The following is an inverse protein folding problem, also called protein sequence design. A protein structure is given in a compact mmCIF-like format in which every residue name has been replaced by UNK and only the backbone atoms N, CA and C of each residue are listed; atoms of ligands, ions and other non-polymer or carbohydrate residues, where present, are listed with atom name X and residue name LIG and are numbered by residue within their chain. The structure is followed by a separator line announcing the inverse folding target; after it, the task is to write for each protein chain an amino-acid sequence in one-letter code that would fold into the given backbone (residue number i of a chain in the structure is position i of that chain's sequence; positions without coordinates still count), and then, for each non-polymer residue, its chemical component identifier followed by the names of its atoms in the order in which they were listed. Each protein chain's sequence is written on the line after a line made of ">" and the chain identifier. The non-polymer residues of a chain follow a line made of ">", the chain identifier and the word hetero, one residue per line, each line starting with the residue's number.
data_IF_374332045626
#
_entry.id   IF_374332045626
#
_cell.length_a   1.000
_cell.length_b   1.000
_cell.length_c   1.000
_cell.angle_alpha   90.00
_cell.angle_beta   90.00
_cell.angle_gamma   90.00
#
_symmetry.space_group_name_H-M   'P 1'
#
loop_
_entity.id
_entity.type
_entity.pdbx_description
1 polymer ?
#
# COMPACT_ATOMS: atom_id res chain seq x y z
N UNK A 1 -18.74 2.98 0.50
CA UNK A 1 -17.87 2.30 -0.66
C UNK A 1 -16.97 2.56 -1.51
N UNK A 2 -15.77 2.12 -0.95
CA UNK A 2 -14.75 2.70 -2.04
C UNK A 2 -14.29 0.92 -2.31
N UNK A 3 -13.28 1.02 -3.39
CA UNK A 3 -12.68 -0.09 -3.62
C UNK A 3 -12.10 -1.38 -3.29
N UNK A 4 -11.35 -0.63 -1.93
CA UNK A 4 -10.72 -1.23 -0.78
C UNK A 4 -11.52 -2.00 0.17
N UNK A 5 -13.27 -1.36 -0.10
CA UNK A 5 -13.42 -2.90 0.96
C UNK A 5 -14.24 -3.86 0.22
N UNK A 6 -13.89 -4.25 -1.17
CA UNK A 6 -14.45 -5.01 -1.78
C UNK A 6 -13.52 -5.30 -2.16
N UNK A 7 -12.36 -5.40 -2.67
CA UNK A 7 -11.12 -6.10 -2.87
C UNK A 7 -10.30 -6.55 -1.78
N UNK A 8 -10.03 -7.70 -2.30
CA UNK A 8 -9.69 -8.78 -0.99
C UNK A 8 -7.67 -8.67 -1.84
N UNK A 9 -6.90 -8.87 -0.45
CA UNK A 9 -5.23 -8.34 -0.67
C UNK A 9 -5.08 -9.83 -1.80
N UNK A 10 -5.30 -10.95 -1.84
CA UNK A 10 -5.23 -12.25 -2.95
C UNK A 10 -6.01 -12.05 -4.24
N UNK A 11 -6.85 -11.21 -4.56
CA UNK A 11 -7.17 -10.81 -5.60
C UNK A 11 -6.12 -9.85 -6.57
N UNK A 12 -5.02 -9.47 -6.39
CA UNK A 12 -4.53 -8.55 -6.64
C UNK A 12 -3.49 -9.19 -7.46
N UNK A 13 -3.24 -9.09 -8.75
CA UNK A 13 -2.32 -9.71 -9.22
C UNK A 13 -0.38 -9.13 -8.71
N UNK A 14 0.08 -10.16 -8.85
CA UNK A 14 1.63 -9.68 -8.39
C UNK A 14 2.26 -8.85 -9.19
N UNK A 15 1.83 -8.68 -10.16
CA UNK A 15 2.37 -7.82 -11.33
C UNK A 15 1.60 -6.18 -10.66
N UNK A 16 0.75 -5.97 -9.77
CA UNK A 16 -0.07 -4.42 -9.15
C UNK A 16 0.93 -4.32 -8.50
N UNK A 17 1.22 -2.92 -8.49
CA UNK A 17 2.06 -2.08 -7.59
C UNK A 17 1.10 -1.17 -6.42
N UNK A 18 1.55 -1.39 -5.01
CA UNK A 18 1.06 -0.34 -4.54
C UNK A 18 1.37 1.09 -3.89
N UNK A 19 0.83 1.66 -3.78
CA UNK A 19 1.33 2.94 -3.47
C UNK A 19 1.14 3.28 -1.97
N UNK A 20 1.87 3.08 -1.16
CA UNK A 20 1.35 3.52 0.56
C UNK A 20 1.61 4.45 1.07
N UNK A 21 0.72 5.46 1.77
CA UNK A 21 1.11 6.59 1.95
C UNK A 21 0.76 6.92 3.37
N UNK A 22 2.03 6.89 4.43
CA UNK A 22 1.99 7.50 5.75
C UNK A 22 0.66 8.79 5.76
N UNK A 23 -0.33 8.30 6.51
CA UNK A 23 -1.53 9.56 6.98
C UNK A 23 -0.86 10.63 8.13
N UNK A 24 0.02 10.08 8.63
CA UNK A 24 0.82 10.80 9.84
C UNK A 24 2.37 11.95 9.15
N UNK A 25 2.92 11.21 8.18
CA UNK A 25 4.08 11.83 8.18
C UNK A 25 4.01 11.96 6.85
N UNK A 26 3.17 11.94 5.85
CA UNK A 26 3.32 11.81 4.67
C UNK A 26 4.14 11.12 3.78
N UNK A 27 5.17 10.23 4.10
CA UNK A 27 5.97 8.94 3.55
C UNK A 27 4.99 8.11 2.85
N UNK A 28 5.72 8.45 1.37
CA UNK A 28 5.23 7.26 0.59
C UNK A 28 6.19 6.58 0.03
N UNK A 29 5.74 5.25 -0.28
CA UNK A 29 6.49 4.37 -0.40
C UNK A 29 5.78 3.19 -1.37
N UNK A 30 6.64 2.29 -2.53
CA UNK A 30 5.89 1.67 -3.18
C UNK A 30 5.89 0.27 -2.84
N UNK A 31 5.55 -0.78 -2.94
CA UNK A 31 5.31 -2.09 -2.82
C UNK A 31 4.83 -3.05 -3.57
N UNK A 32 4.87 -4.05 -4.02
CA UNK A 32 4.39 -4.98 -4.61
C UNK A 32 3.04 -6.02 -4.01
N UNK A 33 2.05 -6.64 -4.63
CA UNK A 33 0.89 -7.42 -3.63
C UNK A 33 2.15 -8.58 -2.75
N UNK A 34 2.86 -8.81 -3.43
CA UNK A 34 3.75 -9.87 -2.74
C UNK A 34 4.20 -9.39 -1.77
N UNK A 35 5.32 -8.39 -1.95
CA UNK A 35 5.76 -7.84 -0.73
C UNK A 35 4.61 -7.23 0.65
N UNK A 36 3.66 -7.25 0.68
CA UNK A 36 2.50 -6.93 1.34
C UNK A 36 1.93 -8.33 1.82
N UNK A 37 1.87 -9.21 1.25
CA UNK A 37 1.35 -10.98 1.85
C UNK A 37 2.42 -11.56 2.35
N UNK A 38 3.79 -10.63 2.65
CA UNK A 38 4.78 -11.61 3.05
C UNK A 38 4.59 -11.00 4.26
N UNK A 39 4.33 -9.94 4.54
CA UNK A 39 4.39 -9.14 5.70
C UNK A 39 3.12 -9.20 6.82
N UNK A 40 1.98 -9.23 6.09
CA UNK A 40 0.73 -9.58 6.53
C UNK A 40 0.20 -11.33 6.72
N UNK A 41 0.37 -11.91 7.76
CA UNK A 41 0.52 -13.42 8.29
C UNK A 41 -0.69 -14.28 7.55
N UNK A 42 -1.85 -13.51 6.94
CA UNK A 42 -3.03 -13.51 6.36
C UNK A 42 -3.35 -13.32 5.18
N UNK A 43 -3.63 -14.30 3.65
CA UNK A 43 -3.40 -14.07 2.92
C UNK A 43 -5.51 -13.39 2.35
N UNK A 44 -6.11 -14.12 3.71
CA UNK A 44 -7.56 -13.43 3.81
C UNK A 44 -7.75 -11.47 3.93
N UNK A 45 -6.89 -10.92 4.02
CA UNK A 45 -7.41 -9.61 4.46
C UNK A 45 -7.81 -8.55 3.44
N UNK A 46 -8.51 -7.86 3.73
CA UNK A 46 -9.63 -6.96 3.05
C UNK A 46 -8.70 -5.31 2.63
N UNK A 47 -8.49 -4.63 1.34
CA UNK A 47 -7.33 -3.97 1.02
C UNK A 47 -7.45 -2.85 2.39
N UNK A 48 -8.94 -3.09 2.71
CA UNK A 48 -9.03 -1.52 3.67
C UNK A 48 -8.99 -1.84 5.13
N UNK A 49 -8.85 -2.70 5.57
CA UNK A 49 -7.58 -3.60 6.62
C UNK A 49 -6.23 -3.65 6.83
N UNK A 50 -6.00 -3.83 5.34
CA UNK A 50 -4.22 -3.41 5.35
C UNK A 50 -3.84 -1.71 5.32
N UNK A 51 -4.86 -1.28 4.66
CA UNK A 51 -4.65 0.40 5.42
C UNK A 51 -4.69 0.78 6.46
N UNK A 52 -5.72 0.31 6.88
CA UNK A 52 -5.84 0.76 8.78
C UNK A 52 -4.46 -0.07 9.35
N UNK A 53 -3.88 -1.41 9.21
CA UNK A 53 -2.85 -2.31 9.82
C UNK A 53 -1.41 -1.82 9.60
N UNK A 54 -1.20 -1.56 8.24
CA UNK A 54 -0.05 -1.16 7.48
C UNK A 54 0.91 -0.29 8.42
N UNK A 55 1.58 -0.51 9.02
CA UNK A 55 2.97 0.41 9.49
C UNK A 55 4.08 0.90 8.60
N UNK A 56 3.96 2.47 8.99
CA UNK A 56 4.79 3.21 8.20
C UNK A 56 6.22 2.52 8.28
N UNK A 57 6.88 2.73 7.32
CA UNK A 57 8.19 2.26 6.84
C UNK A 57 9.47 3.09 7.45
N UNK A 58 9.09 4.36 7.53
CA UNK A 58 9.80 5.48 8.02
C UNK A 58 10.31 5.51 9.43
N UNK A 59 11.43 5.44 9.29
CA UNK A 59 12.32 5.36 11.16
C UNK A 59 11.78 6.71 11.85
N UNK A 60 11.10 6.00 13.23
CA UNK A 60 11.03 7.39 13.91
C UNK A 60 9.27 7.94 13.62
N UNK A 61 8.54 7.06 12.49
CA UNK A 61 7.03 7.51 12.86
C UNK A 61 6.10 6.20 12.86
N UNK A 62 6.29 5.40 12.79
CA UNK A 62 5.79 4.11 13.35
C UNK A 62 4.41 3.92 13.21
N UNK A 63 3.84 5.17 12.82
CA UNK A 63 1.85 4.85 12.89
C UNK A 63 1.62 4.21 11.94
N UNK A 64 0.47 3.56 12.51
CA UNK A 64 -0.12 2.75 11.69
C UNK A 64 -1.16 2.93 10.92
N UNK A 65 -1.20 2.99 10.08
CA UNK A 65 -2.63 4.04 9.09
C UNK A 65 -2.09 4.15 7.68
N UNK A 66 -2.23 3.96 6.93
CA UNK A 66 -1.68 4.50 5.54
C UNK A 66 -3.15 4.63 4.57
N UNK A 67 -2.77 5.40 3.85
CA UNK A 67 -3.69 5.64 2.40
C UNK A 67 -2.93 4.69 1.36
N UNK A 68 -3.57 3.93 0.45
CA UNK A 68 -3.62 2.73 -0.51
C UNK A 68 -3.97 2.78 -1.72
N UNK A 69 -3.25 3.38 -2.94
CA UNK A 69 -3.46 3.49 -4.35
C UNK A 69 -2.92 2.23 -5.12
N UNK A 70 -3.85 1.80 -5.98
CA UNK A 70 -3.07 0.98 -6.97
C UNK A 70 -2.42 1.34 -8.54
N UNK A 71 -1.27 0.87 -8.45
CA UNK A 71 -0.84 1.70 -9.54
C UNK A 71 -1.22 0.56 -10.54
N UNK A 72 -1.78 0.88 -11.50
CA UNK A 72 -1.74 -0.78 -12.62
C UNK A 72 -0.69 0.06 -13.76
N UNK A 73 0.17 -1.76 -13.81
CA UNK A 73 0.96 -1.11 -14.83
C UNK A 73 0.94 -1.16 -16.40
N UNK A 74 -0.48 -0.09 -16.43
CA UNK A 74 -0.04 0.69 -18.25
C UNK A 74 0.95 1.50 -18.12
N UNK A 75 2.39 1.96 -18.31
CA UNK A 75 3.16 3.18 -18.97
C UNK A 75 2.57 4.54 -18.47
N UNK A 76 2.83 4.88 -16.91
CA UNK A 76 3.21 5.74 -16.27
C UNK A 76 4.15 5.82 -15.89
N UNK A 77 5.11 6.31 -15.71
CA UNK A 77 6.50 7.22 -15.23
C UNK A 77 5.77 8.24 -14.52
N UNK A 78 5.58 8.05 -13.36
CA UNK A 78 4.75 9.21 -12.69
C UNK A 78 5.14 9.47 -11.32
N UNK A 79 6.51 9.23 -11.09
CA UNK A 79 7.08 9.03 -9.68
C UNK A 79 7.47 10.95 -9.66
N UNK A 80 7.02 11.71 -9.12
CA UNK A 80 7.17 12.81 -8.59
C UNK A 80 6.63 12.98 -7.08
N UNK A 81 8.58 13.20 -6.35
CA UNK A 81 8.66 12.84 -4.75
C UNK A 81 9.69 12.71 -3.99
N UNK A 82 10.37 13.91 -3.62
CA UNK A 82 11.22 14.27 -2.85
C UNK A 82 12.11 14.53 -3.50
N UNK A 83 12.86 15.03 -3.74
CA UNK A 83 14.41 15.43 -3.64
C UNK A 83 14.31 17.31 -2.99
N UNK A 84 15.34 16.81 -1.68
CA UNK A 84 15.36 18.52 -1.39
C UNK A 84 16.30 19.21 -1.92
#
# INVERSE_FOLDING_TARGET
>A
MTWQEDTWLRDLDESVIIESTCLKCGHVWLQSAIQLLLKVDHRNVRMDEVARHLACRRPGCRYVGVRINLLKNEDTSGFVGGMP
#
